data_IF_795253605312
#
_entry.id   IF_795253605312
#
_cell.length_a   1.000
_cell.length_b   1.000
_cell.length_c   1.000
_cell.angle_alpha   90.00
_cell.angle_beta   90.00
_cell.angle_gamma   90.00
#
_symmetry.space_group_name_H-M   'P 1'
#
loop_
_entity.id
_entity.type
_entity.pdbx_description
1 polymer ?
#
# COMPACT_ATOMS: atom_id res chain seq x y z
N UNK A 1 -29.34 -40.09 -25.29
CA UNK A 1 -27.57 -40.05 -26.05
C UNK A 1 -27.54 -38.98 -26.55
N UNK A 2 -27.19 -37.86 -26.22
CA UNK A 2 -27.58 -36.33 -26.99
C UNK A 2 -26.72 -35.45 -27.11
N UNK A 3 -25.44 -35.93 -27.96
CA UNK A 3 -24.30 -34.72 -28.10
C UNK A 3 -24.98 -33.80 -28.33
N UNK A 4 -24.84 -32.58 -27.55
CA UNK A 4 -25.14 -31.56 -27.95
C UNK A 4 -23.81 -30.92 -28.10
N UNK A 5 -23.94 -30.81 -30.15
CA UNK A 5 -22.54 -30.28 -30.21
C UNK A 5 -22.12 -28.62 -29.53
N UNK A 6 -20.79 -28.29 -29.19
CA UNK A 6 -20.23 -27.47 -28.64
C UNK A 6 -19.79 -26.54 -30.15
N UNK A 7 -20.71 -26.18 -31.05
CA UNK A 7 -20.43 -25.32 -31.63
C UNK A 7 -19.21 -24.17 -30.89
N UNK A 8 -18.18 -24.15 -31.13
CA UNK A 8 -17.08 -23.08 -30.66
C UNK A 8 -17.04 -21.90 -31.91
N UNK A 9 -18.02 -20.98 -31.04
CA UNK A 9 -18.05 -19.62 -31.81
C UNK A 9 -16.28 -19.23 -31.92
N UNK A 10 -16.21 -18.67 -33.36
CA UNK A 10 -15.08 -18.38 -33.77
C UNK A 10 -14.89 -17.34 -32.56
N UNK A 11 -13.29 -16.73 -31.84
CA UNK A 11 -12.86 -15.88 -31.68
C UNK A 11 -13.07 -14.92 -31.10
N UNK A 12 -13.39 -15.37 -29.76
CA UNK A 12 -13.03 -14.02 -28.62
C UNK A 12 -12.00 -14.90 -28.05
N UNK A 13 -10.66 -14.16 -27.96
CA UNK A 13 -9.26 -14.65 -27.63
C UNK A 13 -9.20 -14.10 -26.51
N UNK A 14 -8.89 -14.78 -25.39
CA UNK A 14 -8.51 -14.65 -24.06
C UNK A 14 -7.93 -13.35 -24.03
N UNK A 15 -8.29 -12.07 -23.41
CA UNK A 15 -7.41 -11.07 -23.65
C UNK A 15 -6.37 -10.64 -22.75
N UNK A 16 -5.32 -11.82 -22.86
CA UNK A 16 -3.82 -12.01 -22.11
C UNK A 16 -3.52 -10.77 -21.78
N UNK A 17 -2.99 -10.10 -22.41
CA UNK A 17 -2.49 -8.96 -23.02
C UNK A 17 -2.78 -7.61 -21.67
N UNK A 18 -4.53 -7.45 -21.79
CA UNK A 18 -4.94 -6.60 -21.06
C UNK A 18 -5.16 -7.20 -19.54
N UNK A 19 -5.39 -8.57 -19.63
CA UNK A 19 -5.12 -8.94 -18.03
C UNK A 19 -4.54 -8.90 -17.76
N UNK A 20 -2.89 -9.29 -18.32
CA UNK A 20 -1.85 -8.81 -17.24
C UNK A 20 -1.15 -7.47 -17.32
N UNK A 21 -1.63 -6.40 -18.13
CA UNK A 21 -1.91 -5.29 -17.75
C UNK A 21 -2.63 -4.67 -16.50
N UNK A 22 -3.53 -4.91 -16.39
CA UNK A 22 -4.58 -4.80 -15.27
C UNK A 22 -4.22 -5.43 -14.20
N UNK A 23 -3.39 -6.88 -14.12
CA UNK A 23 -2.35 -7.59 -12.94
C UNK A 23 -1.90 -6.38 -12.15
N UNK A 24 -0.70 -6.11 -13.63
CA UNK A 24 0.63 -5.67 -13.22
C UNK A 24 0.03 -4.39 -11.93
N UNK A 25 -1.17 -3.21 -12.74
CA UNK A 25 -1.33 -2.35 -11.95
C UNK A 25 -2.18 -2.54 -10.47
N UNK A 26 -2.71 -3.89 -10.93
CA UNK A 26 -3.18 -3.97 -9.01
C UNK A 26 -2.28 -4.89 -7.97
N UNK A 27 -0.82 -4.92 -8.62
CA UNK A 27 -0.22 -5.49 -7.79
C UNK A 27 0.16 -4.15 -6.45
N UNK A 28 0.38 -2.94 -7.44
CA UNK A 28 0.88 -1.53 -7.11
C UNK A 28 0.04 -1.60 -5.34
N UNK A 29 -0.99 -1.67 -5.60
CA UNK A 29 -1.85 -1.00 -4.06
C UNK A 29 -1.75 -2.27 -3.00
N UNK A 30 -1.76 -3.22 -3.22
CA UNK A 30 -1.55 -4.08 -2.12
C UNK A 30 -0.56 -4.43 -1.46
N UNK A 31 0.88 -4.19 -2.73
CA UNK A 31 2.36 -3.62 -2.19
C UNK A 31 2.11 -2.27 -0.84
N UNK A 32 1.71 -1.20 -1.01
CA UNK A 32 1.37 -0.19 -0.95
C UNK A 32 0.94 0.08 0.88
N UNK A 33 0.08 -0.31 0.72
CA UNK A 33 -0.61 -0.54 1.72
C UNK A 33 -0.16 -1.51 2.64
N UNK A 34 -0.05 -2.97 2.11
CA UNK A 34 0.78 -3.85 2.87
C UNK A 34 2.24 -3.59 3.98
N UNK A 35 2.67 -2.76 2.87
CA UNK A 35 4.57 -1.97 3.05
C UNK A 35 4.22 -1.12 4.77
N UNK A 36 3.03 -0.67 4.86
CA UNK A 36 2.66 0.64 5.73
C UNK A 36 2.97 -0.26 7.14
N UNK A 37 2.54 -1.56 7.29
CA UNK A 37 2.72 -1.97 8.54
C UNK A 37 3.48 -2.05 9.56
N UNK A 38 4.50 -2.47 9.15
CA UNK A 38 5.61 -2.56 9.77
C UNK A 38 6.33 -1.33 10.42
N UNK A 39 6.16 0.01 9.33
CA UNK A 39 6.84 1.72 10.19
C UNK A 39 6.17 2.08 10.73
N UNK A 40 4.74 1.76 10.44
CA UNK A 40 3.63 2.60 10.93
C UNK A 40 3.92 3.08 12.20
N UNK A 41 3.88 2.02 13.12
CA UNK A 41 4.26 1.45 14.93
C UNK A 41 5.28 3.07 15.39
N UNK A 42 6.68 2.61 14.46
CA UNK A 42 7.70 3.44 14.59
C UNK A 42 7.59 4.66 14.17
N UNK A 43 6.91 4.94 13.20
CA UNK A 43 6.58 6.54 12.58
C UNK A 43 5.47 7.15 13.39
N UNK A 44 4.64 6.26 14.66
CA UNK A 44 3.87 7.28 15.40
C UNK A 44 4.57 7.31 16.54
N UNK A 45 5.55 6.42 17.11
CA UNK A 45 6.38 6.77 18.01
C UNK A 45 7.42 7.62 17.97
N UNK A 46 7.78 8.19 16.86
CA UNK A 46 9.00 8.72 16.68
C UNK A 46 8.07 10.62 16.26
N UNK A 47 7.15 10.61 15.85
CA UNK A 47 6.26 11.70 15.97
C UNK A 47 5.47 12.12 17.21
N UNK A 48 5.12 11.54 17.70
CA UNK A 48 4.24 11.72 19.09
C UNK A 48 4.98 12.16 20.40
N UNK A 49 6.29 11.26 20.73
CA UNK A 49 7.14 11.52 21.55
C UNK A 49 7.75 10.44 22.20
N UNK A 50 9.19 10.32 22.40
CA UNK A 50 10.24 9.28 22.89
C UNK A 50 9.46 8.66 24.01
N UNK A 51 8.44 9.48 25.08
CA UNK A 51 7.87 8.85 25.90
C UNK A 51 6.87 8.10 26.17
N UNK A 52 5.89 8.08 25.09
CA UNK A 52 4.61 6.99 24.65
C UNK A 52 4.96 6.03 24.93
N UNK A 53 3.94 5.16 25.72
CA UNK A 53 3.73 3.84 26.09
C UNK A 53 3.78 3.04 24.93
N UNK A 54 3.93 1.92 24.89
CA UNK A 54 3.57 1.31 23.68
C UNK A 54 2.33 0.63 23.42
N UNK A 55 1.44 1.14 24.86
CA UNK A 55 -0.29 0.67 24.54
C UNK A 55 -1.05 1.68 23.84
N UNK A 56 -0.60 3.14 23.92
CA UNK A 56 -1.14 3.99 23.53
C UNK A 56 -0.26 4.67 22.17
N UNK A 57 0.85 4.02 21.63
CA UNK A 57 1.13 3.95 20.14
C UNK A 57 0.42 2.70 19.39
N UNK A 58 -0.15 1.52 20.36
CA UNK A 58 -0.65 0.95 19.49
C UNK A 58 -2.11 0.91 19.11
N UNK A 59 -2.63 1.99 20.39
CA UNK A 59 -4.13 2.55 20.33
C UNK A 59 -4.11 3.75 18.82
N UNK A 60 -3.00 4.66 19.01
CA UNK A 60 -3.18 5.75 17.58
C UNK A 60 -2.76 5.22 16.42
N UNK A 61 -2.17 3.31 16.28
CA UNK A 61 -1.74 2.80 15.05
C UNK A 61 -3.25 2.38 14.48
N UNK A 62 -4.32 1.60 15.50
CA UNK A 62 -5.38 0.89 15.83
C UNK A 62 -6.50 1.95 15.10
N UNK A 63 -6.32 3.30 15.67
CA UNK A 63 -7.07 4.16 15.07
C UNK A 63 -7.04 4.91 13.87
N UNK A 64 -5.62 4.91 13.65
CA UNK A 64 -5.16 5.20 11.89
C UNK A 64 -5.57 4.18 11.03
N UNK A 65 -5.63 2.93 11.29
CA UNK A 65 -6.19 2.00 10.26
C UNK A 65 -7.77 1.69 10.34
N UNK A 66 -8.09 2.20 11.35
CA UNK A 66 -9.74 1.86 11.40
C UNK A 66 -10.39 3.18 10.60
N UNK A 67 -9.51 4.51 11.08
CA UNK A 67 -10.31 5.75 9.67
C UNK A 67 -10.04 5.25 8.54
N UNK A 68 -8.62 4.59 8.16
CA UNK A 68 -8.63 4.24 6.57
C UNK A 68 -9.51 3.30 6.04
N UNK A 69 -10.05 2.84 6.85
CA UNK A 69 -11.03 1.58 6.58
C UNK A 69 -12.34 2.20 6.78
N UNK A 70 -12.61 2.76 7.37
CA UNK A 70 -13.89 3.48 7.47
C UNK A 70 -14.07 4.67 6.09
N UNK A 71 -12.87 5.25 5.82
CA UNK A 71 -13.11 5.91 4.66
C UNK A 71 -12.93 4.97 3.47
N UNK A 72 -12.55 4.21 3.01
CA UNK A 72 -12.04 2.84 2.02
C UNK A 72 -13.97 2.72 1.59
N UNK A 73 -14.42 2.21 3.05
CA UNK A 73 -15.75 1.64 3.34
C UNK A 73 -16.62 2.79 2.30
N UNK A 74 -17.03 3.73 3.29
CA UNK A 74 -17.48 4.82 2.59
C UNK A 74 -17.49 5.09 1.14
N UNK A 75 -15.96 5.18 0.36
CA UNK A 75 -15.86 5.71 -0.73
C UNK A 75 -16.09 4.37 -2.29
N UNK A 76 -16.26 2.84 -1.22
CA UNK A 76 -15.96 2.08 -2.58
C UNK A 76 -17.18 1.85 -3.50
N UNK A 77 -18.59 1.78 -2.92
CA UNK A 77 -19.88 2.24 -4.12
C UNK A 77 -19.48 3.00 -4.86
N UNK A 78 -19.07 4.62 -4.31
CA UNK A 78 -18.86 5.58 -4.71
C UNK A 78 -18.46 5.61 -6.28
N UNK A 79 -16.76 5.09 -6.12
CA UNK A 79 -16.25 4.60 -6.95
C UNK A 79 -16.38 3.70 -7.89
N UNK A 80 -17.04 2.63 -7.78
CA UNK A 80 -17.94 1.87 -8.49
C UNK A 80 -18.98 2.21 -9.44
N UNK A 81 -20.21 3.49 -9.28
CA UNK A 81 -20.58 4.13 -9.80
C UNK A 81 -20.08 5.18 -10.85
N UNK A 82 -18.58 6.01 -9.84
CA UNK A 82 -17.83 6.55 -11.24
C UNK A 82 -17.47 6.05 -11.68
N UNK A 83 -17.27 4.77 -12.05
CA UNK A 83 -16.88 4.20 -12.79
C UNK A 83 -17.09 3.67 -14.56
N UNK A 84 -18.61 3.10 -13.66
CA UNK A 84 -19.62 2.56 -14.64
C UNK A 84 -19.72 4.34 -15.28
N UNK A 85 -19.93 5.46 -15.36
CA UNK A 85 -20.10 6.88 -15.78
C UNK A 85 -18.98 7.16 -16.54
N UNK A 86 -18.02 7.36 -16.10
CA UNK A 86 -16.85 8.15 -16.59
C UNK A 86 -15.39 7.02 -17.42
N UNK A 87 -15.84 5.53 -17.51
CA UNK A 87 -15.02 5.03 -17.84
C UNK A 87 -14.40 4.60 -17.19
N UNK A 88 -14.00 2.72 -16.82
CA UNK A 88 -13.72 2.36 -15.66
C UNK A 88 -11.63 2.69 -15.92
N UNK A 89 -11.13 2.58 -16.86
CA UNK A 89 -9.80 3.38 -17.03
C UNK A 89 -8.84 4.09 -16.43
N UNK A 90 -9.92 5.27 -16.80
CA UNK A 90 -9.35 6.80 -16.41
C UNK A 90 -9.72 6.80 -14.87
N UNK A 91 -11.08 5.63 -14.31
CA UNK A 91 -10.84 5.51 -12.66
C UNK A 91 -9.69 5.00 -12.01
N UNK A 92 -9.50 3.96 -12.48
CA UNK A 92 -8.46 3.08 -12.35
C UNK A 92 -7.24 4.00 -12.11
N UNK A 93 -6.72 4.31 -13.01
CA UNK A 93 -5.52 5.32 -12.77
C UNK A 93 -5.73 6.57 -12.21
N UNK A 94 -6.86 7.27 -11.65
CA UNK A 94 -7.08 8.00 -11.19
C UNK A 94 -6.86 7.62 -9.15
N UNK A 95 -7.35 6.64 -9.20
CA UNK A 95 -7.20 6.08 -8.04
C UNK A 95 -5.86 5.04 -7.52
N UNK A 96 -4.93 4.61 -8.54
CA UNK A 96 -3.67 4.29 -8.40
C UNK A 96 -2.37 5.42 -7.91
N UNK A 97 -3.38 7.02 -9.11
CA UNK A 97 -2.44 8.10 -8.49
C UNK A 97 -2.67 9.14 -7.37
N UNK A 98 -3.82 8.32 -6.77
CA UNK A 98 -4.43 9.17 -5.46
C UNK A 98 -4.14 8.47 -4.62
N UNK A 99 -3.53 6.82 -4.54
CA UNK A 99 -2.52 5.90 -3.73
C UNK A 99 -1.63 6.35 -3.32
N UNK A 100 -0.72 6.77 -4.83
CA UNK A 100 0.52 6.91 -5.05
C UNK A 100 1.03 8.23 -4.63
N UNK A 101 0.11 9.38 -4.56
CA UNK A 101 0.24 10.72 -3.83
C UNK A 101 0.06 10.52 -2.12
N UNK A 102 -0.62 9.85 -1.86
CA UNK A 102 -1.20 9.66 -0.50
C UNK A 102 -0.33 8.95 0.37
N UNK A 103 0.55 7.96 -0.03
CA UNK A 103 1.61 7.47 0.35
C UNK A 103 3.15 8.00 0.52
N UNK A 104 3.14 8.78 -0.50
CA UNK A 104 3.93 9.99 -0.57
C UNK A 104 4.07 10.84 0.14
N UNK A 105 2.49 11.28 0.29
CA UNK A 105 2.18 12.41 1.42
C UNK A 105 2.65 11.88 3.13
N UNK A 106 2.66 10.34 3.19
CA UNK A 106 2.62 9.93 4.31
C UNK A 106 4.64 9.64 4.36
N UNK A 107 4.87 9.38 3.44
CA UNK A 107 6.66 9.69 3.80
C UNK A 107 7.31 11.15 4.19
N UNK A 108 6.75 11.96 3.80
CA UNK A 108 6.82 13.17 4.65
C UNK A 108 5.87 13.41 5.89
N UNK A 109 5.21 12.97 6.32
CA UNK A 109 4.36 13.67 7.13
C UNK A 109 5.23 12.96 8.75
N UNK A 110 5.29 14.38 9.10
CA UNK A 110 5.91 14.69 10.41
C UNK A 110 5.16 15.28 11.88
N UNK A 111 3.90 14.49 11.62
CA UNK A 111 2.74 14.78 13.08
C UNK A 111 1.66 13.89 12.59
N UNK A 112 1.19 13.20 13.89
CA UNK A 112 0.22 12.52 13.87
C UNK A 112 -0.99 12.88 13.33
N UNK A 113 -1.62 13.86 12.99
CA UNK A 113 -2.70 14.38 12.07
C UNK A 113 -2.59 14.09 10.52
N UNK A 114 -0.83 14.56 10.08
CA UNK A 114 -0.63 14.42 8.95
C UNK A 114 -0.08 13.08 8.81
N UNK A 115 -0.03 11.68 9.30
CA UNK A 115 -0.60 10.71 8.83
C UNK A 115 -1.82 10.03 9.29
N UNK A 116 -2.56 10.94 9.90
CA UNK A 116 -3.98 10.24 9.62
C UNK A 116 -5.08 10.75 8.62
N UNK A 117 -4.63 12.14 8.03
CA UNK A 117 -5.08 13.15 6.89
C UNK A 117 -4.60 12.27 5.81
N UNK A 118 -3.07 11.84 5.26
CA UNK A 118 -1.98 10.95 4.49
C UNK A 118 -3.30 9.20 4.34
N UNK A 119 -3.57 8.62 5.55
CA UNK A 119 -4.26 7.42 5.41
C UNK A 119 -5.91 7.78 5.67
N UNK A 120 -6.44 8.83 5.71
CA UNK A 120 -7.74 9.15 5.29
C UNK A 120 -7.95 9.25 3.52
N UNK A 121 -7.13 10.16 2.96
CA UNK A 121 -6.73 10.33 1.78
C UNK A 121 -6.50 9.20 0.85
N UNK A 122 -6.03 8.39 1.43
CA UNK A 122 -5.31 7.16 0.90
C UNK A 122 -6.64 5.88 0.53
N UNK A 123 -7.42 6.01 2.03
CA UNK A 123 -8.65 4.97 1.56
C UNK A 123 -9.66 5.81 0.68
N UNK A 124 -10.16 7.04 0.72
CA UNK A 124 -10.79 7.64 0.03
C UNK A 124 -10.41 7.74 -0.96
N UNK A 125 -9.45 7.28 -1.59
CA UNK A 125 -8.47 7.71 -3.53
C UNK A 125 -8.43 6.02 -3.50
N UNK A 126 -8.98 4.86 -2.68
CA UNK A 126 -8.57 3.80 -3.01
C UNK A 126 -9.93 2.91 -3.63
N UNK A 127 -10.17 3.22 -4.61
CA UNK A 127 -11.43 2.62 -5.36
C UNK A 127 -10.59 1.41 -6.17
N UNK A 128 -9.93 0.65 -6.63
CA UNK A 128 -9.27 0.33 -7.10
C UNK A 128 -9.94 -1.04 -7.39
N UNK A 129 -10.07 -2.28 -6.09
CA UNK A 129 -10.56 -3.26 -6.03
C UNK A 129 -11.57 -3.79 -6.80
N UNK A 130 -12.99 -2.27 -6.32
CA UNK A 130 -14.55 -3.18 -7.10
C UNK A 130 -13.82 -2.60 -8.50
N UNK A 131 -13.05 -1.96 -9.13
CA UNK A 131 -12.71 -1.36 -10.67
C UNK A 131 -12.04 -2.35 -11.70
N UNK A 132 -11.37 -3.27 -10.96
CA UNK A 132 -10.52 -3.95 -11.68
C UNK A 132 -11.50 -5.07 -11.48
N UNK A 133 -12.10 -5.89 -10.36
CA UNK A 133 -13.34 -6.87 -10.57
C UNK A 133 -14.18 -6.87 -11.48
N UNK A 134 -14.52 -5.54 -11.66
CA UNK A 134 -15.53 -5.35 -12.70
C UNK A 134 -14.77 -5.30 -14.51
N UNK A 135 -14.00 -4.94 -14.11
CA UNK A 135 -13.15 -4.47 -15.57
C UNK A 135 -12.78 -6.33 -15.81
N UNK A 136 -12.50 -7.28 -14.94
CA UNK A 136 -12.51 -8.82 -15.44
C UNK A 136 -13.48 -9.15 -15.73
N UNK A 137 -14.97 -9.10 -14.68
CA UNK A 137 -15.90 -9.17 -15.43
C UNK A 137 -16.42 -8.67 -17.08
N UNK A 138 -16.16 -7.50 -17.39
CA UNK A 138 -16.59 -7.54 -18.76
C UNK A 138 -15.78 -7.69 -19.60
N UNK A 139 -14.26 -7.81 -19.35
CA UNK A 139 -13.38 -8.09 -20.47
C UNK A 139 -13.43 -9.78 -20.82
N UNK A 140 -13.25 -10.63 -19.67
CA UNK A 140 -13.40 -12.21 -19.63
C UNK A 140 -14.54 -12.86 -20.16
N UNK A 141 -15.04 -13.33 -20.97
CA UNK A 141 -16.36 -14.39 -21.37
C UNK A 141 -15.98 -16.06 -21.10
N UNK A 142 -17.20 -16.33 -20.94
CA UNK A 142 -17.24 -17.75 -20.29
C UNK A 142 -16.92 -17.98 -18.85
N UNK A 143 -17.83 -18.87 -18.46
CA UNK A 143 -17.40 -18.82 -16.73
C UNK A 143 -16.07 -19.60 -16.38
N UNK A 144 -15.48 -20.44 -16.98
CA UNK A 144 -14.48 -21.04 -17.03
C UNK A 144 -13.15 -20.12 -17.17
N UNK A 145 -13.28 -19.25 -17.80
CA UNK A 145 -12.66 -18.53 -18.10
C UNK A 145 -12.49 -16.99 -17.39
N UNK A 146 -13.42 -16.64 -16.72
CA UNK A 146 -13.69 -15.59 -15.61
C UNK A 146 -13.04 -16.02 -14.49
N UNK A 147 -13.50 -17.28 -13.94
CA UNK A 147 -13.26 -17.80 -12.65
C UNK A 147 -11.34 -17.49 -12.66
N UNK A 148 -10.77 -18.34 -13.75
CA UNK A 148 -9.66 -18.40 -13.61
C UNK A 148 -8.91 -16.88 -14.02
N UNK A 149 -9.30 -16.18 -14.70
CA UNK A 149 -9.15 -14.96 -13.98
C UNK A 149 -9.20 -14.07 -13.02
N UNK A 150 -10.46 -14.03 -11.84
CA UNK A 150 -10.35 -14.30 -10.72
C UNK A 150 -9.71 -14.88 -9.86
N UNK A 151 -9.35 -16.33 -10.06
CA UNK A 151 -8.17 -16.56 -9.16
C UNK A 151 -6.50 -15.97 -9.43
N UNK A 152 -6.66 -15.60 -10.70
CA UNK A 152 -5.39 -14.93 -11.24
C UNK A 152 -5.04 -13.58 -10.31
N UNK A 153 -6.41 -12.87 -10.31
CA UNK A 153 -6.26 -11.19 -9.70
C UNK A 153 -6.16 -11.63 -8.24
N UNK A 154 -6.88 -12.80 -7.75
CA UNK A 154 -6.43 -13.33 -5.70
C UNK A 154 -5.13 -13.68 -6.16
N UNK A 155 -4.26 -14.05 -6.73
CA UNK A 155 -3.24 -14.57 -6.61
C UNK A 155 -2.10 -13.31 -6.26
N UNK A 156 -2.06 -12.16 -7.57
CA UNK A 156 -1.43 -10.87 -7.71
C UNK A 156 -2.01 -10.10 -6.00
N UNK A 157 -3.13 -10.51 -5.67
CA UNK A 157 -3.07 -9.42 -4.59
C UNK A 157 -2.83 -10.21 -3.48
N UNK A 158 -2.34 -11.25 -3.46
CA UNK A 158 -1.79 -12.29 -1.91
C UNK A 158 -0.08 -12.10 -2.10
N UNK A 159 0.50 -12.31 -3.55
CA UNK A 159 2.02 -11.60 -3.95
C UNK A 159 2.10 -10.19 -3.07
N UNK A 160 1.02 -9.66 -3.27
CA UNK A 160 1.23 -7.97 -2.74
C UNK A 160 1.27 -7.74 -1.42
N UNK A 161 0.20 -9.03 -0.75
CA UNK A 161 0.20 -8.47 0.78
C UNK A 161 1.21 -9.43 1.68
N UNK A 162 2.28 -10.54 0.75
CA UNK A 162 3.11 -11.09 1.19
C UNK A 162 4.57 -9.84 1.08
N UNK A 163 4.81 -9.31 -0.01
CA UNK A 163 6.12 -8.79 -0.56
C UNK A 163 5.92 -7.26 0.13
N UNK A 164 4.84 -6.95 0.44
CA UNK A 164 4.72 -5.52 0.98
C UNK A 164 5.24 -5.41 2.31
N UNK A 165 5.02 -5.87 3.45
CA UNK A 165 5.72 -6.09 4.52
C UNK A 165 7.31 -6.40 4.58
N UNK A 166 7.56 -7.19 3.77
CA UNK A 166 9.17 -7.43 3.58
C UNK A 166 9.48 -6.03 3.12
N UNK A 167 9.23 -5.42 2.63
CA UNK A 167 9.96 -3.74 1.27
C UNK A 167 9.49 -3.14 2.89
N UNK A 168 8.82 -3.06 3.49
CA UNK A 168 8.22 -2.02 4.62
C UNK A 168 9.06 -2.44 5.85
N UNK A 169 9.78 -3.16 6.35
CA UNK A 169 10.23 -3.91 6.87
C UNK A 169 12.43 -3.54 6.67
N UNK A 170 12.17 -3.66 5.88
CA UNK A 170 13.70 -2.87 5.74
C UNK A 170 13.96 -1.86 5.55
N UNK A 171 12.82 -0.67 5.77
CA UNK A 171 12.94 0.39 6.05
C UNK A 171 12.95 0.43 7.54
N UNK A 172 12.64 -0.30 8.35
CA UNK A 172 12.50 -0.59 9.93
C UNK A 172 14.04 -0.24 10.21
N UNK A 173 14.85 -1.58 9.54
CA UNK A 173 16.02 -1.60 10.28
C UNK A 173 16.92 -0.53 10.52
N UNK A 174 17.19 0.61 10.07
CA UNK A 174 18.19 1.66 10.35
C UNK A 174 17.34 2.56 11.33
N UNK A 175 15.91 2.49 11.48
CA UNK A 175 15.19 3.00 12.45
C UNK A 175 15.08 2.32 13.85
N UNK A 176 15.70 1.51 13.87
CA UNK A 176 15.51 0.25 14.80
C UNK A 176 16.98 0.35 15.60
N UNK A 177 17.68 1.03 14.76
CA UNK A 177 19.23 0.98 15.43
C UNK A 177 19.51 1.98 16.15
N UNK A 178 18.89 3.37 15.69
CA UNK A 178 18.91 4.59 16.51
C UNK A 178 18.00 4.12 17.58
N UNK A 179 17.09 3.87 17.85
CA UNK A 179 16.02 3.80 19.24
C UNK A 179 16.66 3.14 20.10
N UNK A 180 17.27 1.96 19.83
CA UNK A 180 18.45 0.83 20.77
C UNK A 180 19.83 1.19 20.97
N UNK A 181 20.07 2.13 20.37
CA UNK A 181 21.29 3.36 20.60
C UNK A 181 21.08 4.26 21.78
N UNK A 182 19.82 5.02 21.86
CA UNK A 182 19.75 5.76 22.51
C UNK A 182 18.77 5.29 24.11
N UNK A 183 18.90 4.38 24.12
CA UNK A 183 17.86 3.30 25.45
C UNK A 183 19.04 2.59 25.96
N UNK A 184 19.88 2.78 25.63
CA UNK A 184 21.34 1.49 26.68
C UNK A 184 21.55 2.40 28.08
N UNK A 185 21.30 1.63 28.90
CA UNK A 185 21.58 1.87 29.79
C UNK A 185 23.14 2.19 30.30
N UNK A 186 24.42 1.75 29.52
CA UNK A 186 25.48 1.86 29.79
C UNK A 186 26.10 2.89 28.69
N UNK A 187 26.07 3.40 29.19
CA UNK A 187 26.84 5.10 28.69
C UNK A 187 27.32 6.07 30.22
N UNK A 188 28.21 5.41 30.56
CA UNK A 188 29.24 5.96 31.32
C UNK A 188 30.38 5.19 31.53
N UNK A 189 31.41 5.68 31.04
CA UNK A 189 32.94 5.36 31.01
C UNK A 189 33.08 4.67 29.39
N UNK A 190 33.84 5.73 29.00
CA UNK A 190 34.96 5.54 27.61
C UNK A 190 34.10 5.40 26.12
N UNK A 191 34.62 6.00 25.08
CA UNK A 191 35.98 7.18 24.57
C UNK A 191 35.90 8.22 23.38
N UNK A 192 35.81 8.64 23.51
CA UNK A 192 36.87 9.37 22.78
C UNK A 192 35.80 10.23 21.15
N UNK A 193 35.59 10.93 20.90
CA UNK A 193 36.07 11.83 19.99
C UNK A 193 36.07 10.50 18.32
N UNK A 194 34.83 10.65 17.82
CA UNK A 194 34.65 10.25 16.42
C UNK A 194 33.65 11.48 15.12
N UNK A 195 34.35 12.43 15.15
CA UNK A 195 33.96 13.36 14.37
C UNK A 195 33.62 12.64 13.13
N UNK A 196 34.00 11.63 12.33
CA UNK A 196 33.36 10.85 11.40
C UNK A 196 32.04 10.35 11.07
N UNK A 197 31.57 10.20 12.18
CA UNK A 197 30.27 9.81 12.41
C UNK A 197 29.79 10.87 12.57
N UNK A 198 29.49 11.74 12.71
CA UNK A 198 28.61 13.10 12.09
C UNK A 198 28.76 13.44 11.14
N UNK A 199 29.72 13.21 10.01
CA UNK A 199 29.89 13.94 8.37
C UNK A 199 28.99 12.59 7.84
N UNK A 200 28.64 11.23 8.58
CA UNK A 200 28.17 10.68 7.92
C UNK A 200 26.29 10.59 8.32
N UNK A 201 26.03 11.18 9.26
CA UNK A 201 25.11 11.70 9.68
C UNK A 201 24.54 12.78 8.63
N UNK A 202 25.36 13.56 8.27
CA UNK A 202 24.53 14.74 7.36
C UNK A 202 24.90 14.46 5.96
N UNK A 203 24.92 13.06 5.31
CA UNK A 203 25.40 13.05 3.86
C UNK A 203 24.52 12.49 3.76
N UNK A 204 23.65 11.20 4.71
CA UNK A 204 22.23 10.68 4.10
C UNK A 204 21.46 12.19 4.62
N UNK A 205 20.68 12.78 5.30
CA UNK A 205 20.45 13.72 5.49
C UNK A 205 19.88 14.13 4.14
N UNK A 206 21.61 14.90 3.30
CA UNK A 206 21.70 15.99 2.19
C UNK A 206 20.96 14.86 1.31
N UNK A 207 21.29 13.61 1.07
CA UNK A 207 20.97 12.51 0.24
C UNK A 207 19.50 12.33 -0.14
N UNK A 208 18.51 12.44 0.85
CA UNK A 208 16.67 12.19 0.73
C UNK A 208 16.52 13.49 0.88
N UNK A 209 17.10 15.21 0.73
CA UNK A 209 16.36 15.95 0.18
C UNK A 209 16.38 16.45 -1.61
N UNK A 210 17.38 15.39 -2.40
CA UNK A 210 17.95 16.12 -3.50
C UNK A 210 17.16 14.54 -4.60
N UNK A 211 16.07 13.29 -3.89
CA UNK A 211 15.33 13.13 -4.41
C UNK A 211 13.67 13.34 -4.31
#
# INVERSE_FOLDING_TARGET
MERTSHTSAPGSSFPRRQLQVLLACRLVEPLAINSVIPYLFQMVRHVSSPDLSDGEATRLVTLIFSAYAMAQFSTNILWGRLSDRIGRRPVLLFGLAGVFVSTVALAFSSSVPLIFVSRIAAGLLCGNIVITRTMIGDMVHGRENKSRAFAWNQTVYQIGTVVGPFIGGFFVQPFSREIKASHSPRRNIATSYDKRAGLRHLAVYHALQVF
#
